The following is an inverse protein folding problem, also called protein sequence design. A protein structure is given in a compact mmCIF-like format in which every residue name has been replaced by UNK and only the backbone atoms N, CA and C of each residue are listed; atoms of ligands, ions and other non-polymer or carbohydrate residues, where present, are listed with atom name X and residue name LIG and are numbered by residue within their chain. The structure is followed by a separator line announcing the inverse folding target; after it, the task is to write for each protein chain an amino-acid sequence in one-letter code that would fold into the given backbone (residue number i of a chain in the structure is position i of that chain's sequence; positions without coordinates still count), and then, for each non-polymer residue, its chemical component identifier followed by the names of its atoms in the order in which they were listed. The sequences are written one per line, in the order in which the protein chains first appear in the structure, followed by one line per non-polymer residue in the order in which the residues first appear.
data_IF_351632949232
#
_entry.id   IF_351632949232
#
_cell.length_a   1.000
_cell.length_b   1.000
_cell.length_c   1.000
_cell.angle_alpha   90.00
_cell.angle_beta   90.00
_cell.angle_gamma   90.00
#
_symmetry.space_group_name_H-M   'P 1'
#
loop_
_entity.id
_entity.type
_entity.pdbx_description
1 polymer ?
#
# COMPACT_ATOMS: atom_id res chain seq x y z
N UNK A 1 28.98 17.34 -29.41
CA UNK A 1 29.95 15.99 -28.51
C UNK A 1 29.05 15.77 -27.49
N UNK A 2 28.26 16.87 -26.37
CA UNK A 2 28.03 16.32 -25.31
C UNK A 2 26.73 15.04 -25.52
N UNK A 3 26.34 15.63 -26.42
CA UNK A 3 24.75 14.95 -26.79
C UNK A 3 24.98 13.47 -27.07
N UNK A 4 25.83 13.18 -28.13
CA UNK A 4 26.28 12.46 -28.22
C UNK A 4 26.83 11.18 -27.20
N UNK A 5 27.99 11.11 -26.03
CA UNK A 5 28.37 11.26 -25.00
C UNK A 5 27.17 10.64 -23.61
N UNK A 6 25.95 11.55 -23.61
CA UNK A 6 24.80 11.41 -22.77
C UNK A 6 24.18 10.08 -23.56
N UNK A 7 24.13 9.94 -24.71
CA UNK A 7 23.04 9.01 -25.87
C UNK A 7 24.15 7.84 -25.32
N UNK A 8 25.49 7.58 -25.57
CA UNK A 8 26.20 6.74 -25.62
C UNK A 8 26.01 5.82 -23.94
N UNK A 9 26.22 6.25 -23.14
CA UNK A 9 26.29 6.44 -22.05
C UNK A 9 24.98 5.91 -21.27
N UNK A 10 24.02 6.49 -22.14
CA UNK A 10 22.45 5.88 -21.18
C UNK A 10 21.95 4.71 -22.19
N UNK A 11 22.54 4.32 -23.44
CA UNK A 11 23.11 2.74 -24.15
C UNK A 11 23.29 1.84 -23.51
N UNK A 12 24.75 2.47 -23.09
CA UNK A 12 25.65 1.26 -21.97
C UNK A 12 24.93 1.42 -21.16
N UNK A 13 24.64 2.01 -20.12
CA UNK A 13 23.58 1.52 -18.90
C UNK A 13 22.41 0.73 -19.34
N UNK A 14 22.00 0.95 -20.21
CA UNK A 14 20.86 0.09 -20.82
C UNK A 14 21.06 -1.63 -21.31
N UNK A 15 22.40 -1.31 -21.76
CA UNK A 15 22.91 -2.43 -22.34
C UNK A 15 23.98 -3.63 -20.74
N UNK A 16 24.25 -2.66 -20.19
CA UNK A 16 24.79 -3.16 -18.88
C UNK A 16 23.44 -3.66 -17.45
N UNK A 17 21.93 -2.84 -18.05
CA UNK A 17 21.18 -3.86 -17.33
C UNK A 17 20.63 -4.98 -17.87
N UNK A 18 21.17 -4.96 -19.22
CA UNK A 18 20.71 -5.96 -20.67
C UNK A 18 21.90 -7.04 -19.92
N UNK A 19 23.16 -6.28 -19.66
CA UNK A 19 24.15 -8.24 -19.32
C UNK A 19 23.89 -8.52 -17.73
N UNK A 20 23.37 -7.97 -16.58
CA UNK A 20 23.19 -7.92 -15.13
C UNK A 20 21.80 -8.73 -15.09
N UNK A 21 20.79 -9.00 -16.23
CA UNK A 21 19.68 -9.37 -16.47
C UNK A 21 20.10 -11.11 -17.38
N UNK A 22 21.27 -11.51 -17.08
CA UNK A 22 21.60 -12.86 -16.91
C UNK A 22 21.28 -13.44 -15.54
N UNK A 23 20.50 -13.03 -15.00
CA UNK A 23 19.41 -13.52 -13.94
C UNK A 23 18.88 -14.68 -13.85
N UNK A 24 19.16 -15.94 -13.59
CA UNK A 24 18.98 -16.96 -14.18
C UNK A 24 16.98 -16.91 -13.98
N UNK A 25 16.03 -16.43 -14.61
CA UNK A 25 14.70 -15.84 -13.88
C UNK A 25 13.88 -17.45 -13.44
N UNK A 26 14.54 -18.43 -13.05
CA UNK A 26 14.38 -19.80 -12.82
C UNK A 26 14.00 -19.01 -11.03
N UNK A 27 15.19 -18.48 -10.79
CA UNK A 27 15.77 -18.56 -9.42
C UNK A 27 14.60 -17.35 -8.55
N UNK A 28 14.07 -16.40 -8.99
CA UNK A 28 13.26 -15.53 -9.02
C UNK A 28 12.02 -15.73 -8.27
N UNK A 29 11.88 -15.45 -6.72
CA UNK A 29 10.55 -15.65 -6.24
C UNK A 29 9.85 -14.62 -6.92
N UNK A 30 8.88 -14.93 -7.95
CA UNK A 30 7.62 -13.87 -8.32
C UNK A 30 6.67 -13.19 -6.70
N UNK A 31 6.69 -14.03 -6.29
CA UNK A 31 5.94 -13.87 -5.06
C UNK A 31 6.34 -12.83 -4.00
N UNK A 32 7.59 -12.61 -3.25
CA UNK A 32 8.06 -11.55 -2.83
C UNK A 32 8.25 -10.37 -3.75
N UNK A 33 8.48 -10.86 -5.01
CA UNK A 33 8.95 -9.93 -5.88
C UNK A 33 7.96 -9.10 -6.05
N UNK A 34 6.26 -9.70 -6.12
CA UNK A 34 5.38 -8.38 -6.49
C UNK A 34 5.31 -8.06 -5.29
N UNK A 35 5.48 -8.20 -4.12
CA UNK A 35 5.71 -7.20 -2.62
C UNK A 35 6.57 -5.92 -2.97
N UNK A 36 7.54 -6.08 -3.57
CA UNK A 36 8.84 -5.39 -3.89
C UNK A 36 8.22 -3.96 -4.66
N UNK A 37 8.17 -2.73 -4.19
CA UNK A 37 7.56 -1.26 -4.75
C UNK A 37 8.72 -0.92 -6.18
N UNK A 38 9.68 -1.49 -5.94
CA UNK A 38 11.18 -1.21 -6.50
C UNK A 38 11.09 -1.93 -7.90
N UNK A 39 10.03 -3.05 -8.19
CA UNK A 39 10.29 -4.42 -8.98
C UNK A 39 9.10 -3.77 -10.09
N UNK A 40 8.17 -2.87 -10.09
CA UNK A 40 7.04 -2.61 -11.29
C UNK A 40 7.52 -2.82 -12.37
N UNK A 41 8.45 -2.41 -12.65
CA UNK A 41 8.92 -2.53 -14.15
C UNK A 41 8.95 -4.00 -14.46
N UNK A 42 9.91 -4.62 -13.60
CA UNK A 42 10.25 -6.21 -14.52
C UNK A 42 8.79 -6.84 -14.29
N UNK A 43 7.84 -6.61 -13.13
CA UNK A 43 6.76 -7.11 -12.98
C UNK A 43 5.81 -6.85 -14.10
N UNK A 44 5.49 -5.26 -14.73
CA UNK A 44 4.98 -4.82 -15.89
C UNK A 44 5.40 -5.76 -17.37
N UNK A 45 6.70 -6.60 -17.35
CA UNK A 45 7.35 -7.18 -18.46
C UNK A 45 7.06 -8.51 -18.13
N UNK A 46 6.56 -8.63 -17.24
CA UNK A 46 6.39 -10.52 -16.39
C UNK A 46 5.10 -10.49 -15.97
N UNK A 47 4.10 -10.09 -16.72
CA UNK A 47 2.43 -9.72 -16.08
C UNK A 47 2.08 -11.24 -15.86
N UNK A 48 2.53 -12.43 -16.75
CA UNK A 48 1.96 -14.05 -16.08
C UNK A 48 2.72 -14.85 -15.01
N UNK A 49 3.78 -13.86 -14.47
CA UNK A 49 4.24 -14.24 -12.66
C UNK A 49 3.81 -13.48 -11.88
N UNK A 50 2.96 -12.32 -11.78
CA UNK A 50 2.53 -11.71 -10.83
C UNK A 50 1.65 -12.70 -9.63
N UNK A 51 2.25 -12.15 -8.79
CA UNK A 51 1.33 -12.94 -7.15
C UNK A 51 0.14 -11.32 -7.25
N UNK A 52 -0.59 -11.64 -7.79
CA UNK A 52 -1.96 -10.46 -7.53
C UNK A 52 -2.19 -10.26 -6.35
N UNK A 53 -2.51 -11.12 -5.37
CA UNK A 53 -2.64 -10.38 -3.90
C UNK A 53 -1.66 -9.84 -3.50
N UNK A 54 -0.43 -10.39 -3.59
CA UNK A 54 0.88 -9.72 -3.31
C UNK A 54 1.01 -7.82 -3.96
N UNK A 55 0.66 -7.83 -5.11
CA UNK A 55 0.67 -6.42 -5.98
C UNK A 55 -0.03 -6.04 -5.54
N UNK A 56 -1.61 -6.29 -4.75
CA UNK A 56 -2.74 -5.38 -4.72
C UNK A 56 -2.09 -4.22 -3.58
N UNK A 57 -1.61 -5.15 -2.25
CA UNK A 57 -0.74 -4.56 -1.30
C UNK A 57 0.93 -3.86 -1.37
N UNK A 58 1.18 -3.98 -2.88
CA UNK A 58 2.67 -3.34 -2.88
C UNK A 58 1.77 -1.64 -3.29
N UNK A 59 2.45 -0.92 -2.68
CA UNK A 59 2.41 0.89 -3.08
C UNK A 59 3.04 1.22 -4.29
N UNK A 60 3.56 1.15 -4.56
CA UNK A 60 4.14 1.00 -5.92
C UNK A 60 2.90 0.56 -7.09
N UNK A 61 2.42 -0.17 -6.85
CA UNK A 61 1.74 -0.45 -8.08
C UNK A 61 0.40 -0.39 -8.75
N UNK A 62 -0.17 1.01 -7.80
CA UNK A 62 -1.19 1.63 -8.43
C UNK A 62 -1.25 1.39 -9.76
N UNK A 63 -0.65 1.80 -10.58
CA UNK A 63 -0.76 2.26 -11.88
C UNK A 63 -1.16 1.10 -12.91
N UNK A 64 -0.39 -0.12 -12.10
CA UNK A 64 -0.12 -1.69 -12.99
C UNK A 64 -1.89 -2.41 -12.59
N UNK A 65 -1.81 -1.98 -11.19
CA UNK A 65 -3.64 -2.64 -10.48
C UNK A 65 -4.75 -1.78 -11.41
N UNK A 66 -4.60 -0.46 -11.76
CA UNK A 66 -5.63 0.11 -12.33
C UNK A 66 -6.02 -0.31 -13.44
N UNK A 67 -5.35 -0.84 -13.96
CA UNK A 67 -5.28 -1.55 -15.89
C UNK A 67 -5.72 -3.03 -15.63
N UNK A 68 -5.88 -3.66 -14.61
CA UNK A 68 -5.74 -5.14 -14.18
C UNK A 68 -7.20 -4.89 -12.94
N UNK A 69 -7.93 -4.67 -13.12
CA UNK A 69 -8.82 -4.17 -11.94
C UNK A 69 -9.47 -5.76 -11.73
N UNK A 70 -9.70 -6.47 -12.90
CA UNK A 70 -10.33 -7.68 -12.41
C UNK A 70 -9.42 -8.95 -11.53
N UNK A 71 -7.81 -8.89 -11.82
CA UNK A 71 -6.91 -9.25 -10.91
C UNK A 71 -6.64 -8.54 -9.31
N UNK A 72 -7.24 -7.71 -8.98
CA UNK A 72 -7.43 -6.98 -8.05
C UNK A 72 -7.39 -7.62 -6.62
N UNK A 73 -7.36 -8.56 -6.01
CA UNK A 73 -6.95 -8.78 -4.15
C UNK A 73 -7.46 -7.54 -3.31
N UNK A 74 -9.17 -7.08 -3.66
CA UNK A 74 -9.20 -5.73 -2.76
C UNK A 74 -9.42 -5.78 -1.17
N UNK A 75 -9.30 -6.68 -0.49
CA UNK A 75 -8.69 -7.24 0.72
C UNK A 75 -7.48 -6.62 1.13
N UNK A 76 -6.58 -7.06 0.23
CA UNK A 76 -4.66 -6.28 0.48
C UNK A 76 -4.71 -4.91 0.26
N UNK A 77 -5.59 -4.46 -1.01
CA UNK A 77 -5.82 -3.14 -1.28
C UNK A 77 -6.32 -2.43 -0.66
N UNK A 78 -7.71 -2.44 0.00
CA UNK A 78 -7.92 -1.51 1.53
C UNK A 78 -6.68 -1.15 2.13
N UNK A 79 -6.20 -2.05 2.43
CA UNK A 79 -4.57 -1.87 3.42
C UNK A 79 -3.31 -0.98 2.55
N UNK A 80 -3.59 -0.71 1.48
CA UNK A 80 -2.34 -0.40 0.40
C UNK A 80 -2.85 1.78 0.46
N UNK A 81 -1.99 2.05 1.50
CA UNK A 81 -2.17 3.90 1.27
C UNK A 81 -2.28 4.46 0.34
N UNK A 82 -1.41 4.23 -0.61
CA UNK A 82 -1.53 4.61 -1.91
C UNK A 82 -2.96 4.25 -2.76
N UNK A 83 -3.84 3.28 -2.12
CA UNK A 83 -4.83 2.75 -3.04
C UNK A 83 -5.83 3.75 -3.24
N UNK A 84 -6.11 5.16 -2.49
CA UNK A 84 -7.80 5.20 -1.96
C UNK A 84 -8.10 5.93 -2.85
N UNK A 85 -7.50 6.68 -4.22
CA UNK A 85 -8.50 7.22 -4.89
C UNK A 85 -9.13 5.54 -6.35
N UNK A 86 -8.53 4.71 -6.03
CA UNK A 86 -8.71 3.47 -6.98
C UNK A 86 -10.20 2.58 -5.96
N UNK A 87 -9.77 2.70 -4.59
CA UNK A 87 -10.97 1.65 -3.62
C UNK A 87 -11.98 2.74 -3.73
N UNK A 88 -12.05 4.06 -3.84
CA UNK A 88 -12.98 5.09 -3.99
C UNK A 88 -13.77 4.64 -5.31
N UNK A 89 -13.29 5.14 -6.29
CA UNK A 89 -13.78 4.73 -7.35
C UNK A 89 -14.48 2.69 -7.28
N UNK A 90 -14.08 2.37 -6.66
CA UNK A 90 -14.42 0.62 -6.39
C UNK A 90 -14.98 0.83 -4.91
N UNK A 91 -16.40 1.61 -4.80
CA UNK A 91 -16.52 1.38 -3.26
C UNK A 91 -16.75 0.54 -2.77
N UNK A 92 -17.89 -0.24 -3.80
CA UNK A 92 -18.63 -1.33 -3.42
C UNK A 92 -17.53 -2.52 -3.15
N UNK A 93 -15.68 -2.92 -3.00
CA UNK A 93 -15.57 -3.53 -3.19
C UNK A 93 -14.42 -3.42 -1.98
N UNK A 94 -14.19 -1.89 -1.23
CA UNK A 94 -13.60 -1.68 0.11
C UNK A 94 -13.60 -3.13 1.00
N UNK A 95 -12.87 -3.65 1.47
CA UNK A 95 -12.75 -3.58 3.16
C UNK A 95 -12.47 -3.05 4.22
N UNK A 96 -13.87 -3.08 4.98
CA UNK A 96 -13.93 -1.76 5.82
C UNK A 96 -12.62 -2.11 7.15
N UNK A 97 -12.51 -3.27 7.13
CA UNK A 97 -11.48 -3.87 8.55
C UNK A 97 -9.94 -3.22 7.78
N UNK A 98 -9.91 -3.79 6.93
CA UNK A 98 -8.39 -3.46 6.21
C UNK A 98 -7.94 -1.98 6.46
N UNK A 99 -9.14 -1.34 5.47
CA UNK A 99 -9.18 0.56 5.66
C UNK A 99 -9.23 0.62 6.59
N UNK A 100 -9.91 0.23 7.75
CA UNK A 100 -9.63 1.09 9.27
C UNK A 100 -8.00 0.88 9.60
N UNK A 101 -7.83 -0.03 9.42
CA UNK A 101 -5.91 -0.03 9.76
C UNK A 101 -5.29 0.96 8.48
N UNK A 102 -5.66 1.48 7.45
CA UNK A 102 -4.79 1.46 6.74
C UNK A 102 -4.10 3.35 6.72
N UNK A 103 -3.26 4.02 6.79
CA UNK A 103 -3.06 5.21 7.32
C UNK A 103 -3.53 6.68 6.18
N UNK A 104 -3.62 6.02 5.44
CA UNK A 104 -3.84 6.47 3.71
C UNK A 104 -5.25 7.20 3.59
N UNK A 105 -5.90 6.47 4.82
CA UNK A 105 -7.63 6.33 4.46
C UNK A 105 -8.51 7.40 5.19
N UNK A 106 -7.75 7.90 6.22
CA UNK A 106 -8.78 9.05 7.46
C UNK A 106 -9.99 9.63 7.01
N UNK A 107 -9.38 10.37 6.00
CA UNK A 107 -10.45 11.41 5.14
C UNK A 107 -12.12 10.35 4.53
N UNK A 108 -11.44 9.05 4.00
CA UNK A 108 -12.57 8.20 3.56
C UNK A 108 -13.34 8.09 4.79
N UNK A 109 -12.81 7.53 6.16
CA UNK A 109 -12.98 6.64 7.13
C UNK A 109 -14.03 7.93 7.89
N UNK A 110 -13.47 9.27 8.21
CA UNK A 110 -14.17 10.24 8.46
C UNK A 110 -15.49 10.39 7.65
N UNK A 111 -15.60 10.16 6.36
CA UNK A 111 -16.71 10.19 5.77
C UNK A 111 -17.97 9.15 5.95
N UNK A 112 -16.63 8.48 6.48
CA UNK A 112 -18.20 6.61 6.72
C UNK A 112 -17.84 5.97 7.78
N UNK A 113 -18.05 6.92 9.24
CA UNK A 113 -17.76 6.82 10.95
C UNK A 113 -18.59 5.26 10.79
N UNK A 114 -19.70 4.82 10.70
CA UNK A 114 -21.03 3.74 10.10
C UNK A 114 -20.01 2.32 9.69
N UNK A 115 -19.17 2.48 9.23
CA UNK A 115 -18.16 1.45 8.46
C UNK A 115 -16.84 1.26 8.99
N UNK A 116 -16.32 1.65 9.99
CA UNK A 116 -15.28 1.71 10.81
C UNK A 116 -15.41 0.50 11.45
N UNK A 117 -13.95 -0.28 11.36
CA UNK A 117 -13.79 -1.30 12.53
C UNK A 117 -12.91 -0.68 13.68
N UNK A 118 -13.23 -0.17 14.56
CA UNK A 118 -12.66 0.67 15.46
C UNK A 118 -11.44 -0.18 16.00
N UNK A 119 -11.49 -0.90 16.39
CA UNK A 119 -10.47 -1.73 16.58
C UNK A 119 -8.83 -1.48 16.23
N UNK A 120 -9.28 -1.64 14.79
CA UNK A 120 -8.07 -1.42 13.32
C UNK A 120 -8.04 -0.37 13.60
N UNK A 121 -8.84 0.94 13.90
CA UNK A 121 -8.67 1.85 14.00
C UNK A 121 -7.47 1.98 14.90
N UNK A 122 -8.03 2.36 15.93
CA UNK A 122 -6.87 1.83 17.04
C UNK A 122 -5.88 1.98 17.46
N UNK A 123 -5.34 1.04 16.38
CA UNK A 123 -4.09 0.99 15.79
C UNK A 123 -3.54 1.49 14.91
N UNK A 124 -4.29 2.72 13.90
CA UNK A 124 -4.17 3.50 13.28
C UNK A 124 -3.09 4.33 13.69
N UNK A 125 -1.67 4.74 13.19
CA UNK A 125 -1.16 5.62 14.13
C UNK A 125 -1.64 7.62 13.01
N UNK A 126 -2.26 7.02 12.11
CA UNK A 126 -3.01 8.44 11.73
C UNK A 126 -4.07 9.07 11.86
N UNK A 127 -4.96 8.05 12.80
CA UNK A 127 -6.24 8.22 13.62
C UNK A 127 -6.47 8.69 14.59
N UNK A 128 -5.45 9.59 15.31
CA UNK A 128 -5.66 9.93 16.60
C UNK A 128 -6.22 11.11 16.80
N UNK A 129 -6.78 12.18 15.78
CA UNK A 129 -7.81 12.66 16.03
C UNK A 129 -9.39 12.34 15.82
N UNK A 130 -9.70 11.55 14.83
CA UNK A 130 -10.79 11.06 14.99
C UNK A 130 -11.47 9.78 15.86
N UNK A 131 -10.54 8.87 16.90
CA UNK A 131 -10.09 8.54 18.19
C UNK A 131 -10.63 9.43 19.24
N UNK A 132 -9.91 10.44 19.33
CA UNK A 132 -10.00 11.86 20.22
C UNK A 132 -11.47 12.06 20.42
N UNK A 133 -11.76 12.78 19.21
CA UNK A 133 -13.51 12.84 19.02
C UNK A 133 -14.17 11.67 19.07
N UNK A 134 -13.75 10.20 18.86
CA UNK A 134 -14.78 9.09 19.49
C UNK A 134 -14.13 8.29 20.45
N UNK A 135 -14.03 8.94 22.01
CA UNK A 135 -13.33 8.11 22.68
C UNK A 135 -13.87 6.65 23.34
N UNK A 136 -15.74 6.54 23.22
CA UNK A 136 -16.22 5.68 23.62
C UNK A 136 -16.49 4.34 22.65
N UNK A 137 -15.67 4.51 21.63
CA UNK A 137 -14.96 3.72 20.34
C UNK A 137 -13.69 2.88 20.72
N UNK A 138 -12.87 3.64 21.44
CA UNK A 138 -11.65 3.17 21.32
C UNK A 138 -11.62 1.63 22.07
N UNK A 139 -10.68 0.64 21.17
CA UNK A 139 -10.34 -0.32 21.40
C UNK A 139 -8.67 -0.42 22.23
N UNK A 140 -9.32 0.13 24.01
CA UNK A 140 -7.91 0.25 24.66
C UNK A 140 -6.53 -0.68 23.81
N UNK A 141 -6.73 -1.69 24.26
CA UNK A 141 -5.55 -2.45 24.40
C UNK A 141 -4.30 -2.03 22.18
N UNK A 142 -5.10 -2.18 21.32
CA UNK A 142 -4.60 -1.77 20.36
C UNK A 142 -4.47 -0.32 20.31
N UNK A 143 -4.71 0.97 21.06
CA UNK A 143 -4.41 1.84 21.09
C UNK A 143 -2.69 2.19 21.86
N UNK A 144 -2.84 1.43 22.95
CA UNK A 144 -1.93 1.21 23.79
C UNK A 144 -0.51 0.72 23.18
N UNK A 145 -0.75 -0.11 21.81
CA UNK A 145 0.44 -0.31 20.94
C UNK A 145 0.82 0.45 19.67
N UNK A 146 -0.06 1.30 19.95
CA UNK A 146 -0.28 2.94 18.37
C UNK A 146 0.93 3.92 18.99
N UNK A 147 2.17 4.25 18.51
CA UNK A 147 2.99 5.08 18.53
C UNK A 147 2.90 6.49 19.06
N UNK A 148 1.63 7.14 18.05
CA UNK A 148 0.68 8.22 18.02
C UNK A 148 0.38 8.79 19.21
N UNK A 149 -0.15 7.67 20.26
CA UNK A 149 -1.19 7.74 21.25
C UNK A 149 -1.15 8.18 21.83
N UNK A 150 0.33 8.49 22.75
CA UNK A 150 0.85 9.02 24.06
C UNK A 150 0.47 9.98 24.72
N UNK A 151 -0.11 11.09 24.09
CA UNK A 151 -1.17 12.26 24.47
C UNK A 151 -2.18 11.71 24.88
N UNK A 152 -2.82 11.00 24.02
CA UNK A 152 -3.99 10.39 24.14
C UNK A 152 -4.41 9.41 25.63
N UNK A 153 -3.26 8.86 25.90
CA UNK A 153 -3.46 7.84 26.40
C UNK A 153 -3.25 8.81 27.93
N UNK A 154 -1.93 9.40 28.03
CA UNK A 154 -1.69 10.00 29.21
C UNK A 154 -3.18 11.11 29.80
N UNK A 155 -3.40 11.78 28.86
CA UNK A 155 -4.92 12.30 29.39
C UNK A 155 -5.98 11.40 29.74
N UNK A 156 -6.07 10.46 29.84
CA UNK A 156 -7.38 9.50 30.18
C UNK A 156 -6.46 8.45 31.56
N UNK A 157 -5.66 9.11 31.99
CA UNK A 157 -5.20 8.17 33.63
C UNK A 157 -5.88 8.92 34.27
N UNK A 158 -6.27 10.12 34.29
CA UNK A 158 -6.67 11.13 35.54
C UNK A 158 -8.25 10.43 35.58
#
# INVERSE_FOLDING_TARGET
MLVVITTILHLERKQMYKLYLIVDKSKINWYWLSDNPGAIDLLTENVDKIDWPKLSGNPGAIDLLSKNVDKINWWMLSGNPNAIDLLTKNFNKINWVELSANPGAINLLTENVDKINWSNLSCNPSAIDLLTKNVDKIDWDCLSGNPSAIDLLTKNFD
#
